data_IF_359193826418
#
_entry.id   IF_359193826418
#
_cell.length_a   1.000
_cell.length_b   1.000
_cell.length_c   1.000
_cell.angle_alpha   90.00
_cell.angle_beta   90.00
_cell.angle_gamma   90.00
#
_symmetry.space_group_name_H-M   'P 1'
#
loop_
_entity.id
_entity.type
_entity.pdbx_description
1 polymer ?
#
# COMPACT_ATOMS: atom_id res chain seq x y z
N UNK A 1 0.06 17.06 -14.71
CA UNK A 1 -0.49 16.76 -13.41
C UNK A 1 0.49 16.16 -12.24
N UNK A 2 -0.03 16.29 -11.05
CA UNK A 2 1.20 15.60 -10.16
C UNK A 2 0.01 14.60 -9.31
N UNK A 3 -1.25 14.88 -9.58
CA UNK A 3 -2.22 13.83 -8.92
C UNK A 3 -2.69 12.75 -9.49
N UNK A 4 -2.47 11.82 -8.31
CA UNK A 4 -2.56 10.25 -8.46
C UNK A 4 -1.35 9.94 -8.94
N UNK A 5 -0.31 10.12 -8.68
CA UNK A 5 1.35 9.78 -8.69
C UNK A 5 1.47 9.60 -7.29
N UNK A 6 3.04 8.19 -7.45
CA UNK A 6 4.49 8.68 -6.60
C UNK A 6 5.35 9.44 -7.41
N UNK A 7 5.96 10.43 -6.35
CA UNK A 7 6.77 10.97 -6.89
C UNK A 7 8.22 10.42 -6.06
N UNK A 8 9.48 10.90 -6.92
CA UNK A 8 10.70 10.18 -6.55
C UNK A 8 11.69 11.12 -7.14
N UNK A 9 12.18 12.05 -5.65
CA UNK A 9 13.29 13.25 -5.74
C UNK A 9 14.68 12.69 -5.17
N UNK A 10 15.46 13.51 -5.52
CA UNK A 10 16.97 13.56 -4.84
C UNK A 10 16.82 14.75 -4.27
N UNK A 11 17.10 14.87 -2.86
CA UNK A 11 17.30 15.52 -2.02
C UNK A 11 18.60 16.33 -1.37
N UNK A 12 19.68 15.24 -1.84
CA UNK A 12 21.00 15.44 -1.39
C UNK A 12 22.11 16.13 -2.82
N UNK A 13 21.27 16.36 -3.89
CA UNK A 13 21.87 16.80 -5.03
C UNK A 13 21.95 18.45 -5.06
N UNK A 14 20.45 18.79 -4.68
CA UNK A 14 20.54 20.19 -4.73
C UNK A 14 19.44 21.10 -4.02
N UNK A 15 18.92 21.63 -3.73
CA UNK A 15 17.71 22.54 -3.24
C UNK A 15 16.66 23.42 -4.38
N UNK A 16 16.03 23.16 -3.75
CA UNK A 16 15.28 22.19 -2.09
C UNK A 16 15.08 20.34 -2.92
N UNK A 17 15.48 20.35 -3.98
CA UNK A 17 15.97 18.81 -4.59
C UNK A 17 16.02 18.98 -6.10
N UNK A 18 16.54 17.62 -6.81
CA UNK A 18 16.75 17.39 -8.00
C UNK A 18 15.65 16.48 -8.65
N UNK A 19 15.65 15.90 -10.13
CA UNK A 19 15.22 14.86 -10.67
C UNK A 19 16.30 14.10 -10.38
N UNK A 20 15.83 13.06 -10.29
CA UNK A 20 16.99 11.83 -10.68
C UNK A 20 16.64 11.31 -12.09
N UNK A 21 18.22 11.30 -13.07
CA UNK A 21 18.13 11.06 -13.94
C UNK A 21 17.61 10.35 -14.38
N UNK A 22 17.54 8.65 -13.66
CA UNK A 22 16.64 7.53 -14.15
C UNK A 22 15.70 7.78 -13.64
N UNK A 23 14.14 8.22 -13.50
CA UNK A 23 13.45 8.67 -13.26
C UNK A 23 12.73 8.39 -15.14
N UNK A 24 11.41 7.77 -15.06
CA UNK A 24 11.01 7.05 -15.75
C UNK A 24 10.51 8.31 -17.25
N UNK A 25 10.10 9.29 -16.46
CA UNK A 25 9.51 10.42 -17.15
C UNK A 25 10.18 11.94 -17.45
N UNK A 26 11.59 11.89 -17.14
CA UNK A 26 12.89 12.63 -17.07
C UNK A 26 12.50 13.12 -19.09
N UNK A 27 12.44 14.32 -19.09
CA UNK A 27 12.59 14.79 -20.56
C UNK A 27 11.04 15.14 -21.30
N UNK A 28 9.93 13.75 -20.95
CA UNK A 28 9.30 13.73 -21.31
C UNK A 28 8.51 15.36 -21.74
N UNK A 29 7.97 15.50 -23.01
CA UNK A 29 6.79 16.52 -23.15
C UNK A 29 5.66 16.31 -22.56
N UNK A 30 4.61 17.01 -21.64
CA UNK A 30 4.10 16.81 -21.02
C UNK A 30 3.94 16.28 -20.09
N UNK A 31 4.82 15.32 -19.41
CA UNK A 31 5.13 14.83 -17.66
C UNK A 31 5.92 15.63 -17.22
N UNK A 32 5.75 14.94 -15.95
CA UNK A 32 6.80 15.88 -14.57
C UNK A 32 8.04 14.76 -14.41
N UNK A 33 8.87 15.33 -14.63
CA UNK A 33 10.36 14.19 -14.55
C UNK A 33 10.39 13.30 -12.87
N UNK A 34 9.83 14.20 -11.74
CA UNK A 34 9.30 14.02 -10.65
C UNK A 34 8.45 12.42 -10.44
N UNK A 35 7.87 12.66 -11.98
CA UNK A 35 6.54 10.90 -11.47
C UNK A 35 7.42 9.76 -11.30
N UNK A 36 7.26 8.79 -10.75
CA UNK A 36 8.10 7.66 -10.16
C UNK A 36 6.62 6.51 -11.08
N UNK A 37 6.01 6.45 -10.51
CA UNK A 37 4.51 5.78 -11.12
C UNK A 37 3.38 6.37 -11.17
N UNK A 38 2.11 5.78 -11.38
CA UNK A 38 0.66 7.06 -11.94
C UNK A 38 -0.52 5.51 -11.85
N UNK A 39 -1.64 6.40 -12.21
CA UNK A 39 -2.93 5.44 -12.53
C UNK A 39 -3.19 5.30 -10.96
N UNK A 40 -3.53 5.62 -9.82
CA UNK A 40 -3.77 5.88 -8.55
C UNK A 40 -4.96 6.78 -8.32
N UNK A 41 -5.80 6.44 -7.88
CA UNK A 41 -6.85 7.54 -7.27
C UNK A 41 -6.78 8.29 -6.54
N UNK A 42 -6.15 7.66 -5.08
CA UNK A 42 -5.62 8.25 -3.79
C UNK A 42 -4.91 7.63 -2.80
N UNK A 43 -3.74 7.67 -3.48
CA UNK A 43 -2.41 6.62 -2.89
C UNK A 43 -2.20 7.01 -1.42
N UNK A 44 -2.83 6.58 -0.49
CA UNK A 44 -3.03 6.54 0.86
C UNK A 44 -1.58 6.56 2.03
N UNK A 45 -1.08 5.50 1.97
CA UNK A 45 0.37 4.73 2.44
C UNK A 45 1.16 4.00 1.93
N UNK A 46 2.05 4.35 1.97
CA UNK A 46 3.42 3.62 1.13
C UNK A 46 4.17 3.23 2.13
N UNK A 47 4.76 2.05 2.15
CA UNK A 47 6.18 1.28 2.81
C UNK A 47 6.77 0.58 2.02
N UNK A 48 8.33 0.59 2.86
CA UNK A 48 9.33 -0.15 1.70
C UNK A 48 9.29 -1.56 2.74
N UNK A 49 9.58 -2.65 1.88
CA UNK A 49 10.04 -3.92 2.66
C UNK A 49 11.39 -3.67 3.16
N UNK A 50 11.97 -3.49 4.31
CA UNK A 50 12.88 -3.44 4.64
C UNK A 50 13.77 -4.87 4.32
N UNK A 51 13.39 -5.46 4.06
CA UNK A 51 14.06 -7.00 3.49
C UNK A 51 14.67 -6.67 2.22
N UNK A 52 13.38 -6.81 1.55
CA UNK A 52 13.07 -6.86 -0.47
C UNK A 52 13.39 -5.48 -0.86
N UNK A 53 13.23 -4.23 -0.51
CA UNK A 53 13.12 -2.81 -0.79
C UNK A 53 11.90 -2.31 -1.50
N UNK A 54 11.19 -3.83 -1.50
CA UNK A 54 9.40 -3.97 -2.32
C UNK A 54 8.89 -2.42 -1.69
N UNK A 55 8.10 -1.72 -2.88
CA UNK A 55 7.04 -0.52 -2.57
C UNK A 55 5.69 -1.05 -2.62
N UNK A 56 5.34 -1.08 -1.11
CA UNK A 56 3.68 -1.83 -0.76
C UNK A 56 2.83 -0.29 -0.62
N UNK A 57 1.39 0.03 -1.20
CA UNK A 57 1.45 0.86 -1.39
C UNK A 57 -0.69 0.56 -1.20
N UNK A 58 -1.16 1.69 -0.51
CA UNK A 58 -2.54 1.44 -0.46
C UNK A 58 -3.27 2.55 -1.10
N UNK A 59 -3.85 1.93 -1.94
CA UNK A 59 -4.86 3.53 -2.86
C UNK A 59 -6.44 3.04 -2.71
N UNK A 60 -6.50 4.30 -2.09
CA UNK A 60 -8.33 4.57 -1.53
C UNK A 60 -9.04 4.43 -3.12
N UNK A 61 -9.89 3.36 -3.41
CA UNK A 61 -10.89 4.07 -4.29
C UNK A 61 -11.75 4.97 -4.39
N UNK A 62 -13.05 4.94 -4.86
CA UNK A 62 -13.67 5.97 -5.66
C UNK A 62 -15.34 5.53 -5.08
N UNK A 63 -15.52 4.75 -5.15
CA UNK A 63 -17.09 4.44 -4.95
C UNK A 63 -16.70 2.78 -4.61
N UNK A 64 -16.38 1.90 -5.11
CA UNK A 64 -16.26 0.36 -4.88
C UNK A 64 -15.27 -0.38 -3.68
N UNK A 65 -13.90 -0.06 -4.52
CA UNK A 65 -12.52 -0.96 -4.42
C UNK A 65 -11.55 -0.18 -3.55
N UNK A 66 -11.59 -1.25 -2.70
CA UNK A 66 -10.08 -0.23 -2.08
C UNK A 66 -8.65 -1.49 -2.55
N UNK A 67 -7.51 -0.89 -2.53
CA UNK A 67 -6.89 -1.64 -3.39
C UNK A 67 -5.00 -1.49 -2.25
N UNK A 68 -5.25 -3.10 -2.99
CA UNK A 68 -3.57 -3.08 -1.97
C UNK A 68 -2.46 -3.57 -3.47
N UNK A 69 -1.31 -2.34 -3.54
CA UNK A 69 -0.37 -2.61 -4.77
C UNK A 69 1.24 -2.96 -4.74
N UNK A 70 1.66 -3.11 -5.05
CA UNK A 70 3.24 -3.00 -4.58
C UNK A 70 4.32 -3.17 -6.06
N UNK A 71 4.86 -2.35 -6.04
CA UNK A 71 5.78 -2.34 -7.13
C UNK A 71 6.93 -3.00 -6.76
N UNK A 72 8.05 -3.74 -7.20
CA UNK A 72 9.20 -4.50 -6.75
C UNK A 72 10.24 -3.45 -6.78
N UNK A 73 11.03 -3.84 -6.05
CA UNK A 73 12.43 -3.14 -5.48
C UNK A 73 13.11 -2.72 -7.10
N UNK A 74 13.16 -3.84 -8.00
CA UNK A 74 13.85 -4.06 -9.19
C UNK A 74 13.46 -3.19 -10.01
N UNK A 75 11.97 -2.36 -10.33
CA UNK A 75 11.57 -1.77 -11.15
C UNK A 75 12.58 -0.50 -11.69
N UNK A 76 12.31 -0.14 -12.76
CA UNK A 76 12.36 1.06 -12.80
C UNK A 76 11.87 1.87 -13.18
N UNK A 77 10.28 2.42 -12.77
CA UNK A 77 9.29 2.95 -12.91
C UNK A 77 8.42 3.27 -13.82
N UNK A 78 7.76 3.94 -13.83
CA UNK A 78 6.78 3.95 -15.13
C UNK A 78 5.47 3.53 -14.98
N UNK A 79 5.32 2.33 -14.02
CA UNK A 79 4.29 1.45 -13.93
C UNK A 79 2.80 2.34 -13.91
N UNK A 80 1.43 1.69 -14.40
CA UNK A 80 0.41 2.18 -14.40
C UNK A 80 -0.50 1.88 -13.68
N UNK A 81 -1.07 2.04 -12.88
CA UNK A 81 -2.22 1.63 -11.69
C UNK A 81 -3.43 1.59 -11.94
N UNK A 82 -3.53 2.29 -13.34
CA UNK A 82 -5.38 2.16 -14.01
C UNK A 82 -6.32 2.95 -13.81
N UNK A 83 -5.75 3.81 -12.24
CA UNK A 83 -6.95 4.97 -12.33
C UNK A 83 -6.68 5.89 -13.37
N UNK A 84 -7.65 6.66 -13.82
CA UNK A 84 -9.37 6.51 -13.76
C UNK A 84 -10.12 5.30 -14.53
N UNK A 85 -9.08 4.68 -15.36
CA UNK A 85 -9.70 3.31 -16.63
C UNK A 85 -9.99 2.39 -15.35
N UNK A 86 -9.57 2.01 -14.64
CA UNK A 86 -9.77 1.02 -13.78
C UNK A 86 -10.12 1.40 -12.22
N UNK A 87 -11.41 0.87 -11.51
CA UNK A 87 -11.62 1.03 -9.95
C UNK A 87 -11.22 -0.42 -9.42
N UNK A 88 -10.34 -0.91 -8.96
CA UNK A 88 -9.39 -2.09 -8.59
C UNK A 88 -9.61 -2.68 -9.45
N UNK A 89 -10.48 -4.10 -10.41
CA UNK A 89 -10.07 -4.48 -10.88
C UNK A 89 -10.95 -4.48 -11.83
N UNK A 90 -12.12 -3.21 -12.23
CA UNK A 90 -13.78 -3.29 -12.55
C UNK A 90 -12.72 -2.47 -13.52
N UNK A 91 -13.46 -2.60 -14.87
CA UNK A 91 -13.49 -1.40 -16.02
C UNK A 91 -14.52 -0.50 -15.76
N UNK A 92 -13.92 0.77 -15.57
CA UNK A 92 -14.47 2.20 -15.68
C UNK A 92 -14.64 2.73 -17.24
N UNK A 93 -13.39 2.62 -17.70
CA UNK A 93 -13.78 3.30 -18.97
C UNK A 93 -12.80 1.81 -20.58
N UNK A 94 -14.07 1.57 -20.81
CA UNK A 94 -13.82 0.34 -21.76
C UNK A 94 -13.00 0.55 -23.03
N UNK A 95 -12.14 1.99 -22.99
CA UNK A 95 -11.56 2.56 -24.37
C UNK A 95 -10.02 1.84 -23.79
N UNK A 96 -10.15 2.05 -22.54
CA UNK A 96 -8.70 2.10 -22.28
C UNK A 96 -8.14 1.02 -21.21
N UNK A 97 -9.20 0.33 -20.31
CA UNK A 97 -9.21 -0.93 -19.17
C UNK A 97 -9.19 -1.81 -19.77
N UNK A 98 -8.38 -2.10 -20.64
CA UNK A 98 -7.46 -3.54 -21.46
C UNK A 98 -6.32 -3.20 -21.70
N UNK A 99 -5.89 -2.12 -21.58
CA UNK A 99 -4.23 -1.95 -22.39
C UNK A 99 -3.43 -2.95 -21.36
N UNK A 100 -2.55 -3.51 -22.16
CA UNK A 100 -1.84 -4.39 -21.38
C UNK A 100 -0.40 -4.05 -20.21
N UNK A 101 -0.16 -2.88 -20.47
CA UNK A 101 0.57 -1.85 -19.54
C UNK A 101 -0.06 -1.43 -18.09
N UNK A 102 -1.63 -1.79 -18.13
CA UNK A 102 -1.83 -1.72 -17.00
C UNK A 102 -1.58 -2.48 -15.90
N UNK A 103 -0.78 -1.97 -14.42
CA UNK A 103 -0.82 -2.90 -13.29
C UNK A 103 -1.56 -3.32 -12.70
N UNK A 104 -2.32 -4.59 -12.47
CA UNK A 104 -3.21 -4.85 -11.36
C UNK A 104 -2.80 -4.71 -9.61
N UNK A 105 -3.64 -4.76 -9.21
CA UNK A 105 -3.40 -4.77 -7.63
C UNK A 105 -3.55 -5.76 -7.10
N UNK A 106 -2.42 -6.16 -5.96
CA UNK A 106 -2.57 -7.35 -5.66
C UNK A 106 -3.77 -8.04 -4.86
N UNK A 107 -4.31 -7.52 -4.33
CA UNK A 107 -6.06 -7.40 -3.93
C UNK A 107 -6.80 -6.18 -3.84
N UNK A 108 -8.31 -6.36 -4.13
CA UNK A 108 -9.15 -5.84 -4.17
C UNK A 108 -10.38 -6.05 -3.16
N UNK A 109 -10.87 -5.14 -2.02
CA UNK A 109 -11.88 -5.69 -2.23
C UNK A 109 -12.75 -4.20 -1.59
N UNK A 110 -14.29 -4.61 -1.36
CA UNK A 110 -15.54 -3.72 -1.58
C UNK A 110 -15.49 -3.12 -0.45
N UNK A 111 -16.63 -2.01 -0.39
CA UNK A 111 -17.44 -1.22 0.39
C UNK A 111 -18.52 -1.55 1.72
N UNK A 112 -18.27 -2.96 1.44
CA UNK A 112 -19.38 -3.04 1.96
C UNK A 112 -19.39 -2.87 3.75
N UNK A 113 -18.40 -3.06 4.09
CA UNK A 113 -18.48 -2.82 5.38
C UNK A 113 -17.14 -2.24 5.80
N UNK A 114 -16.18 -1.60 4.85
CA UNK A 114 -15.13 -0.99 4.20
C UNK A 114 -15.72 0.03 3.68
N UNK A 115 -14.48 0.85 3.95
CA UNK A 115 -14.31 2.43 2.87
C UNK A 115 -12.96 3.12 3.15
N UNK A 116 -11.70 3.02 3.53
CA UNK A 116 -10.53 3.52 3.06
C UNK A 116 -9.07 2.77 3.52
N UNK A 117 -8.61 1.46 3.18
CA UNK A 117 -7.79 1.31 2.98
C UNK A 117 -6.83 2.05 3.77
N UNK A 118 -5.82 1.73 4.83
CA UNK A 118 -5.01 2.23 5.45
C UNK A 118 -3.34 2.04 5.18
N UNK A 119 -3.19 1.08 4.09
CA UNK A 119 -1.70 0.27 3.82
C UNK A 119 -1.27 0.03 5.48
N UNK A 120 0.21 -0.39 5.20
CA UNK A 120 0.99 -0.74 6.72
C UNK A 120 1.79 -1.11 6.06
N UNK A 121 2.37 -2.14 6.85
CA UNK A 121 4.44 -2.74 7.00
C UNK A 121 4.03 -4.29 6.59
N UNK A 122 4.83 -4.46 5.77
CA UNK A 122 5.65 -6.12 6.21
C UNK A 122 6.18 -6.22 7.42
N UNK A 123 5.48 -6.86 8.00
CA UNK A 123 6.21 -7.56 9.65
C UNK A 123 7.38 -7.69 9.00
N UNK A 124 8.46 -7.14 10.02
CA UNK A 124 9.80 -7.72 10.15
C UNK A 124 10.37 -8.44 11.19
N UNK A 125 9.43 -8.07 12.29
CA UNK A 125 10.07 -7.94 13.82
C UNK A 125 10.00 -9.41 14.71
N UNK A 126 10.48 -9.33 15.48
CA UNK A 126 10.45 -10.82 16.14
C UNK A 126 9.16 -11.47 17.55
N UNK A 127 8.33 -10.53 17.63
CA UNK A 127 7.08 -10.66 18.92
C UNK A 127 5.72 -11.25 18.02
N UNK A 128 5.67 -11.60 16.64
CA UNK A 128 4.96 -12.24 16.38
C UNK A 128 5.77 -12.92 15.37
N UNK A 129 6.35 -14.18 15.66
CA UNK A 129 7.12 -14.33 14.64
C UNK A 129 6.30 -15.43 13.28
N UNK A 130 5.28 -15.60 13.73
CA UNK A 130 4.60 -16.01 12.71
C UNK A 130 3.84 -15.34 11.65
N UNK A 131 4.02 -13.28 11.93
CA UNK A 131 3.58 -12.70 11.10
C UNK A 131 4.94 -12.38 10.00
N UNK A 132 5.94 -12.69 10.60
CA UNK A 132 7.48 -12.22 9.80
C UNK A 132 7.23 -12.56 8.19
N UNK A 133 6.84 -11.68 7.72
CA UNK A 133 7.12 -11.44 5.97
C UNK A 133 5.96 -11.13 5.48
N UNK A 134 4.74 -10.81 6.14
CA UNK A 134 3.24 -10.94 6.03
C UNK A 134 3.05 -9.51 5.78
N UNK A 135 2.26 -8.71 5.26
CA UNK A 135 1.97 -7.61 4.77
C UNK A 135 1.42 -7.11 5.52
N UNK A 136 1.09 -6.38 6.98
CA UNK A 136 -0.51 -6.14 7.91
C UNK A 136 -0.96 -4.94 7.39
N UNK A 137 -1.99 -5.03 6.98
CA UNK A 137 -2.24 -3.41 6.66
C UNK A 137 -4.23 -3.52 7.54
N UNK A 138 -4.87 -2.15 7.37
CA UNK A 138 -6.20 -2.27 7.65
C UNK A 138 -7.05 -1.18 7.54
N UNK A 139 -8.44 -1.48 7.77
CA UNK A 139 -9.25 0.00 7.30
C UNK A 139 -9.81 0.48 8.25
N UNK A 140 -10.18 1.81 7.64
CA UNK A 140 -10.64 3.05 8.63
C UNK A 140 -12.04 2.97 9.06
N UNK A 141 -13.17 2.40 8.63
CA UNK A 141 -14.62 2.28 8.89
C UNK A 141 -14.59 1.50 9.49
N UNK A 142 -14.01 0.06 9.64
CA UNK A 142 -14.30 -1.22 10.20
C UNK A 142 -13.23 -1.45 11.51
N UNK A 143 -12.17 -0.46 11.68
CA UNK A 143 -10.98 -1.09 12.56
C UNK A 143 -10.22 -2.63 12.12
N UNK A 144 -10.80 -2.83 11.16
CA UNK A 144 -10.43 -4.41 10.63
C UNK A 144 -8.67 -4.07 10.43
N UNK A 145 -8.18 -5.49 10.48
CA UNK A 145 -6.88 -5.91 10.67
C UNK A 145 -6.92 -6.53 9.71
N UNK A 146 -5.91 -6.47 8.54
CA UNK A 146 -5.83 -7.57 7.63
C UNK A 146 -4.57 -8.41 7.22
N UNK A 147 -4.15 -9.81 6.76
CA UNK A 147 -2.93 -9.71 6.45
C UNK A 147 -2.95 -10.56 4.33
N UNK A 148 -1.78 -10.17 4.12
CA UNK A 148 -1.70 -11.11 2.55
C UNK A 148 -1.28 -11.84 3.18
N UNK A 149 -1.51 -13.11 1.64
CA UNK A 149 -1.25 -14.28 1.51
C UNK A 149 -0.90 -15.04 0.46
N UNK A 150 0.07 -16.25 0.09
CA UNK A 150 0.19 -16.56 -1.13
C UNK A 150 1.24 -15.49 -2.18
N UNK A 151 1.65 -15.31 -3.18
CA UNK A 151 2.62 -14.81 -4.55
C UNK A 151 2.07 -14.59 -5.43
N UNK A 152 3.25 -14.17 -6.14
CA UNK A 152 2.92 -13.96 -7.59
C UNK A 152 2.58 -15.18 -8.24
N UNK A 153 3.04 -16.40 -7.98
CA UNK A 153 2.64 -17.77 -8.76
C UNK A 153 0.96 -17.74 -8.27
N UNK A 154 1.20 -18.22 -7.22
CA UNK A 154 -0.44 -18.37 -6.36
C UNK A 154 -1.72 -17.49 -6.34
N UNK A 155 -1.40 -16.44 -6.76
CA UNK A 155 -2.19 -15.33 -6.54
C UNK A 155 -2.09 -15.02 -5.04
N UNK A 156 -2.25 -13.82 -4.96
CA UNK A 156 -2.36 -13.12 -3.45
C UNK A 156 -3.84 -12.77 -2.62
N UNK A 157 -4.22 -13.33 -1.55
CA UNK A 157 -5.31 -13.20 -0.90
C UNK A 157 -5.65 -12.28 0.47
N UNK A 158 -6.35 -11.80 0.66
CA UNK A 158 -6.29 -11.22 2.15
C UNK A 158 -7.41 -11.92 2.74
N UNK A 159 -6.61 -12.05 3.88
CA UNK A 159 -6.62 -12.83 4.83
C UNK A 159 -7.13 -11.95 6.20
N UNK A 160 -8.34 -12.09 6.81
CA UNK A 160 -8.96 -11.37 8.05
C UNK A 160 -8.07 -12.04 9.30
N UNK A 161 -7.36 -10.93 10.06
CA UNK A 161 -7.18 -11.27 11.26
C UNK A 161 -7.73 -10.87 12.38
N UNK A 162 -9.00 -9.84 12.31
CA UNK A 162 -9.53 -9.42 13.20
C UNK A 162 -10.26 -7.77 12.90
N UNK A 163 -11.40 -7.34 14.02
CA UNK A 163 -11.85 -6.38 14.14
C UNK A 163 -11.49 -5.66 15.48
N UNK A 164 -11.00 -4.60 15.65
CA UNK A 164 -10.86 -3.59 16.29
C UNK A 164 -12.14 -2.52 16.67
N UNK A 165 -12.37 -2.18 17.39
CA UNK A 165 -13.30 -0.81 18.27
C UNK A 165 -12.35 0.56 17.87
N UNK A 166 -11.93 0.57 17.32
CA UNK A 166 -10.52 1.62 16.85
C UNK A 166 -11.02 2.24 15.14
N UNK A 167 -10.62 3.32 14.98
CA UNK A 167 -10.18 3.86 13.79
C UNK A 167 -8.61 3.97 13.48
N UNK A 168 -8.76 2.87 12.59
CA UNK A 168 -7.34 2.84 12.23
C UNK A 168 -6.84 4.06 11.56
N UNK A 169 -6.09 4.88 11.62
CA UNK A 169 -5.77 6.13 10.58
C UNK A 169 -4.00 5.70 10.45
N UNK A 170 -3.19 5.19 10.66
CA UNK A 170 -1.74 4.88 10.54
C UNK A 170 -1.67 3.30 10.90
N UNK A 171 -0.69 2.84 10.65
CA UNK A 171 0.49 2.06 11.58
C UNK A 171 1.55 2.35 11.24
N UNK A 172 2.68 2.01 12.03
CA UNK A 172 3.98 2.32 12.17
C UNK A 172 4.84 1.09 12.55
N UNK A 173 6.00 1.07 12.46
CA UNK A 173 7.36 0.45 12.32
C UNK A 173 8.42 0.81 13.10
N UNK A 174 8.92 -0.08 13.92
CA UNK A 174 10.18 0.37 14.73
C UNK A 174 11.29 0.03 14.64
N UNK A 175 12.43 0.24 14.95
CA UNK A 175 13.90 -0.25 14.26
C UNK A 175 13.82 -1.80 14.56
N UNK A 176 13.42 -1.99 15.40
CA UNK A 176 13.10 -4.00 15.72
C UNK A 176 12.25 -4.61 14.61
N UNK A 177 11.62 -3.63 13.80
CA UNK A 177 10.39 -5.23 13.15
C UNK A 177 9.64 -4.78 13.85
N UNK A 178 9.14 -4.31 14.90
CA UNK A 178 7.58 -4.54 15.49
C UNK A 178 6.88 -3.35 14.61
N UNK A 179 5.55 -3.80 14.33
CA UNK A 179 4.27 -2.87 13.89
C UNK A 179 3.53 -2.38 14.76
N UNK A 180 3.06 -1.55 14.54
CA UNK A 180 2.11 -0.43 15.59
C UNK A 180 1.12 -0.40 14.56
N UNK A 181 -0.18 -0.12 15.16
CA UNK A 181 -1.17 0.83 15.37
C UNK A 181 -1.97 2.00 15.42
N UNK A 182 -2.31 3.02 14.81
CA UNK A 182 -2.78 4.36 15.34
C UNK A 182 -3.87 4.46 14.99
N UNK A 183 -4.76 4.37 16.52
CA UNK A 183 -5.97 4.95 16.41
C UNK A 183 -6.43 6.69 16.86
N UNK A 184 -7.24 6.83 15.57
CA UNK A 184 -7.31 7.79 15.53
C UNK A 184 -8.70 8.66 16.66
N UNK A 185 -9.32 7.44 16.70
CA UNK A 185 -11.02 8.01 17.89
C UNK A 185 -10.60 8.52 18.87
N UNK A 186 -9.44 7.35 19.36
CA UNK A 186 -9.04 7.94 21.28
C UNK A 186 -7.28 8.22 21.02
N UNK A 187 -6.71 8.53 20.26
CA UNK A 187 -5.34 8.84 19.94
C UNK A 187 -4.31 7.64 20.88
N UNK A 188 -4.59 6.89 20.56
CA UNK A 188 -3.92 5.41 20.87
C UNK A 188 -2.63 5.05 20.17
N UNK A 189 -1.63 4.51 20.32
CA UNK A 189 -0.57 3.56 19.54
C UNK A 189 -1.18 2.20 20.07
N UNK A 190 -1.10 1.30 19.40
CA UNK A 190 -0.75 -0.05 19.81
C UNK A 190 0.32 -0.90 19.12
N UNK A 191 0.71 -1.67 19.89
CA UNK A 191 1.49 -2.62 19.31
C UNK A 191 0.53 -3.53 18.90
N UNK A 192 0.98 -4.41 17.94
CA UNK A 192 0.37 -5.88 16.93
C UNK A 192 1.31 -7.02 18.28
N UNK A 193 0.97 -7.77 18.62
CA UNK A 193 1.27 -8.92 19.77
C UNK A 193 0.56 -10.31 19.07
N UNK A 194 1.51 -11.10 19.14
CA UNK A 194 0.71 -12.22 19.14
C UNK A 194 -0.81 -12.94 20.01
N UNK A 195 -2.08 -12.90 20.03
CA UNK A 195 -3.37 -12.89 20.19
C UNK A 195 -3.40 -14.60 20.76
N UNK A 196 -2.37 -15.68 20.62
CA UNK A 196 -2.83 -16.84 21.39
C UNK A 196 -2.40 -16.20 22.63
N UNK A 197 -3.61 -16.91 23.72
CA UNK A 197 -4.00 -16.75 25.11
C UNK A 197 -2.70 -17.78 25.61
N UNK A 198 -1.73 -17.50 26.38
CA UNK A 198 -0.99 -18.42 26.67
C UNK A 198 -1.77 -19.71 27.15
N UNK A 199 -1.75 -21.14 26.36
CA UNK A 199 -2.51 -22.04 27.43
C UNK A 199 -2.49 -22.36 29.09
N UNK A 200 -3.46 -21.59 29.22
CA UNK A 200 -3.40 -21.65 30.66
C UNK A 200 -2.46 -20.54 31.36
N UNK A 201 -2.85 -19.74 31.91
CA UNK A 201 -3.29 -19.30 33.55
C UNK A 201 -4.67 -18.75 33.78
#
# INVERSE_FOLDING_TARGET
SIYGKILRIDVDSAQPYSIPPTNPFVGQTGARGEIWSYGFRNPWRLSFDRATGDLWIADVGDAKWEEVDMQPASSQGGENYGWPMLEGTECVDPSHCHDPGLVPPLVTYGHDMNCAVIGGYVYRGSTVPAFVGSYLFGDLCTGGVFTLVGGSDTGWKRVELGFQPIKISSFGEDAAGDVYVVDMQDGVVYRVVDGSIPNGR
#
